data_IF_663322025331
#
_entry.id   IF_663322025331
#
_cell.length_a   1.000
_cell.length_b   1.000
_cell.length_c   1.000
_cell.angle_alpha   90.00
_cell.angle_beta   90.00
_cell.angle_gamma   90.00
#
_symmetry.space_group_name_H-M   'P 1'
#
loop_
_entity.id
_entity.type
_entity.pdbx_description
1 polymer ?
#
# COMPACT_ATOMS: atom_id res chain seq x y z
N UNK A 1 -16.09 -1.67 -36.21
CA UNK A 1 -15.35 -1.41 -35.83
C UNK A 1 -14.73 -0.46 -34.93
N UNK A 2 -14.41 -0.74 -33.40
CA UNK A 2 -14.20 0.76 -32.58
C UNK A 2 -13.36 1.67 -33.32
N UNK A 3 -13.08 3.18 -33.26
CA UNK A 3 -12.61 4.40 -33.32
C UNK A 3 -11.55 4.44 -32.51
N UNK A 4 -10.03 4.44 -32.72
CA UNK A 4 -9.39 4.65 -32.15
C UNK A 4 -9.34 6.26 -31.51
N UNK A 5 -9.57 6.67 -30.40
CA UNK A 5 -9.27 8.21 -30.13
C UNK A 5 -7.91 8.44 -30.37
N UNK A 6 -7.87 9.85 -30.60
CA UNK A 6 -6.60 10.70 -30.93
C UNK A 6 -6.62 11.31 -29.61
N UNK A 7 -5.50 10.88 -28.75
CA UNK A 7 -4.93 11.99 -27.50
C UNK A 7 -4.45 12.93 -27.66
N UNK A 8 -4.92 13.94 -27.19
CA UNK A 8 -4.02 15.71 -27.47
C UNK A 8 -3.23 15.88 -26.04
N UNK A 9 -1.83 16.85 -26.54
CA UNK A 9 -1.06 16.83 -25.51
C UNK A 9 -1.48 17.54 -24.25
N UNK A 10 -2.48 19.09 -24.67
CA UNK A 10 -3.67 19.03 -23.31
C UNK A 10 -4.23 18.05 -22.77
N UNK A 11 -4.80 16.65 -23.46
CA UNK A 11 -5.78 15.89 -22.28
C UNK A 11 -4.19 14.97 -21.22
N UNK A 12 -3.34 14.47 -21.99
CA UNK A 12 -2.01 14.28 -21.42
C UNK A 12 -1.83 15.03 -20.29
N UNK A 13 -1.17 16.32 -20.59
CA UNK A 13 -0.88 17.43 -19.63
C UNK A 13 -1.82 17.17 -18.39
N UNK A 14 -3.14 17.52 -18.91
CA UNK A 14 -4.11 17.19 -17.56
C UNK A 14 -4.04 15.69 -16.56
N UNK A 15 -4.21 14.99 -17.51
CA UNK A 15 -3.29 13.81 -16.70
C UNK A 15 -2.40 13.64 -15.60
N UNK A 16 -1.00 13.87 -16.25
CA UNK A 16 -0.05 14.24 -15.29
C UNK A 16 -0.31 15.61 -14.18
N UNK A 17 -0.87 16.66 -14.62
CA UNK A 17 -1.07 17.45 -13.24
C UNK A 17 -2.04 17.17 -12.59
N UNK A 18 -3.20 16.51 -12.77
CA UNK A 18 -4.17 16.06 -11.63
C UNK A 18 -3.54 14.81 -11.15
N UNK A 19 -2.58 14.11 -11.73
CA UNK A 19 -2.60 12.90 -11.14
C UNK A 19 -1.38 13.24 -9.75
N UNK A 20 -0.22 14.01 -10.25
CA UNK A 20 0.46 14.64 -9.37
C UNK A 20 -0.09 15.19 -8.58
N UNK A 21 -1.26 16.14 -8.55
CA UNK A 21 -2.03 16.38 -7.65
C UNK A 21 -2.55 15.67 -6.41
N UNK A 22 -2.62 14.39 -7.09
CA UNK A 22 -3.61 13.26 -5.69
C UNK A 22 -4.79 13.02 -6.36
N UNK A 23 -5.38 13.25 -7.56
CA UNK A 23 -6.38 13.49 -7.73
C UNK A 23 -6.62 12.15 -8.42
N UNK A 24 -8.21 11.48 -8.32
CA UNK A 24 -8.31 9.97 -8.16
C UNK A 24 -8.15 10.06 -10.04
N UNK A 25 -8.03 8.73 -10.62
CA UNK A 25 -8.68 8.23 -12.04
C UNK A 25 -9.92 8.66 -12.55
N UNK A 26 -10.91 8.72 -11.30
CA UNK A 26 -12.13 8.94 -11.41
C UNK A 26 -12.72 10.72 -12.18
N UNK A 27 -11.91 11.33 -10.94
CA UNK A 27 -12.04 12.81 -11.03
C UNK A 27 -11.56 13.53 -12.34
N UNK A 28 -9.98 12.52 -12.94
CA UNK A 28 -9.69 13.35 -13.96
C UNK A 28 -10.52 12.74 -15.37
N UNK A 29 -10.96 11.71 -14.99
CA UNK A 29 -12.14 11.41 -15.84
C UNK A 29 -13.70 12.02 -16.17
N UNK A 30 -13.75 12.41 -15.31
CA UNK A 30 -15.04 13.45 -15.69
C UNK A 30 -14.63 14.91 -15.88
N UNK A 31 -13.56 15.35 -15.65
CA UNK A 31 -12.96 16.46 -16.27
C UNK A 31 -12.63 16.58 -17.35
N UNK A 32 -12.32 15.30 -17.94
CA UNK A 32 -11.98 14.92 -19.53
C UNK A 32 -13.22 14.35 -20.26
N UNK A 33 -14.52 14.40 -19.74
CA UNK A 33 -15.43 13.62 -20.42
C UNK A 33 -15.43 12.20 -20.64
N UNK A 34 -14.51 11.60 -20.38
CA UNK A 34 -13.69 9.99 -20.31
C UNK A 34 -14.10 9.23 -19.30
N UNK A 35 -14.30 8.13 -19.86
CA UNK A 35 -14.56 6.58 -18.82
C UNK A 35 -12.95 6.84 -17.91
N UNK A 36 -13.05 6.44 -16.52
CA UNK A 36 -12.04 6.24 -15.72
C UNK A 36 -11.43 4.75 -16.01
N UNK A 37 -11.71 3.82 -17.11
CA UNK A 37 -10.60 3.07 -17.69
C UNK A 37 -10.02 3.78 -18.30
N UNK A 38 -10.62 4.63 -19.79
CA UNK A 38 -9.67 5.07 -20.88
C UNK A 38 -8.89 5.54 -20.01
N UNK A 39 -8.64 6.73 -18.80
CA UNK A 39 -7.98 7.57 -18.48
C UNK A 39 -6.67 6.62 -17.67
N UNK A 40 -6.80 5.49 -17.38
CA UNK A 40 -6.40 4.65 -16.47
C UNK A 40 -5.53 4.48 -17.38
N UNK A 41 -5.92 3.33 -18.22
CA UNK A 41 -4.67 3.31 -19.13
C UNK A 41 -4.13 3.96 -19.77
N UNK A 42 -4.27 5.35 -20.67
CA UNK A 42 -3.52 6.42 -20.98
C UNK A 42 -2.50 6.38 -19.86
N UNK A 43 -3.07 6.87 -18.52
CA UNK A 43 -2.32 7.51 -17.62
C UNK A 43 -1.03 6.50 -17.22
N UNK A 44 -0.98 5.35 -17.46
CA UNK A 44 -0.42 4.62 -17.21
C UNK A 44 0.89 4.18 -18.33
N UNK A 45 0.13 4.55 -19.73
CA UNK A 45 1.19 5.12 -21.24
C UNK A 45 1.94 6.61 -20.60
N UNK A 46 1.09 7.12 -20.01
CA UNK A 46 2.39 8.33 -19.53
C UNK A 46 2.94 8.22 -18.29
N UNK A 47 3.15 7.21 -17.63
CA UNK A 47 4.07 6.97 -16.16
C UNK A 47 3.33 8.35 -14.83
N UNK A 48 1.92 8.45 -15.59
CA UNK A 48 1.33 9.40 -14.60
C UNK A 48 1.36 9.30 -13.26
N UNK A 49 2.04 9.23 -12.14
CA UNK A 49 2.17 9.05 -11.09
C UNK A 49 1.87 9.98 -9.72
N UNK A 50 0.50 9.64 -8.80
CA UNK A 50 0.20 10.04 -7.94
C UNK A 50 1.19 9.94 -6.64
N UNK A 51 1.05 11.76 -6.30
CA UNK A 51 2.47 11.58 -5.25
C UNK A 51 2.01 10.66 -4.02
N UNK A 52 3.47 10.34 -3.52
CA UNK A 52 3.50 9.14 -2.77
C UNK A 52 2.62 9.85 -1.35
N UNK A 53 1.52 9.31 -0.81
CA UNK A 53 0.87 9.13 0.79
C UNK A 53 1.89 8.75 1.20
N UNK A 54 2.29 9.17 2.20
CA UNK A 54 2.98 8.05 3.79
C UNK A 54 1.71 7.43 4.06
N UNK A 55 2.34 6.26 3.44
CA UNK A 55 1.57 4.89 4.14
C UNK A 55 1.93 4.84 5.49
N UNK A 56 1.28 5.97 6.35
CA UNK A 56 1.36 5.14 7.65
C UNK A 56 1.12 3.56 7.67
N UNK A 57 2.30 2.98 7.68
CA UNK A 57 2.72 1.91 7.93
C UNK A 57 2.21 1.71 9.66
N UNK A 58 0.75 0.61 9.39
CA UNK A 58 0.60 0.54 10.79
C UNK A 58 1.82 0.09 12.49
N UNK A 59 2.49 1.15 12.65
CA UNK A 59 3.61 1.15 13.46
C UNK A 59 3.12 -0.53 14.51
N UNK A 60 3.73 -1.58 13.81
CA UNK A 60 3.40 -3.03 13.95
C UNK A 60 2.61 -3.06 15.45
N UNK A 61 1.71 -3.37 15.30
CA UNK A 61 0.64 -3.38 16.06
C UNK A 61 1.19 -4.27 17.65
N UNK A 62 1.36 -3.42 18.49
CA UNK A 62 1.91 -3.89 19.23
C UNK A 62 0.85 -4.80 20.05
N UNK A 63 1.94 -5.77 20.28
CA UNK A 63 1.46 -7.22 20.15
C UNK A 63 0.42 -7.04 21.33
N UNK A 64 -0.84 -6.69 21.40
CA UNK A 64 -1.76 -7.00 21.85
C UNK A 64 -1.40 -8.15 22.93
N UNK A 65 -0.89 -8.82 24.05
CA UNK A 65 -0.90 -9.84 24.61
C UNK A 65 -2.18 -9.89 24.67
N UNK A 66 -2.94 -11.18 23.97
CA UNK A 66 -4.13 -11.63 24.22
C UNK A 66 -4.13 -12.16 25.77
N UNK A 67 -4.95 -11.76 26.32
CA UNK A 67 -5.14 -12.02 27.72
C UNK A 67 -6.28 -13.62 27.40
N UNK A 68 -7.06 -13.60 26.26
CA UNK A 68 -7.02 -15.32 26.45
C UNK A 68 -6.12 -16.25 25.70
N UNK A 69 -4.72 -15.82 25.68
CA UNK A 69 -4.25 -16.92 25.25
C UNK A 69 -3.43 -17.83 25.93
N UNK A 70 -4.07 -18.86 25.23
CA UNK A 70 -3.16 -20.08 26.25
C UNK A 70 -1.80 -19.89 26.75
N UNK A 71 -1.42 -20.62 27.55
CA UNK A 71 0.09 -20.60 28.08
C UNK A 71 1.32 -21.32 27.04
N UNK A 72 2.43 -20.38 27.03
CA UNK A 72 3.18 -20.98 26.23
C UNK A 72 3.74 -22.09 26.67
N UNK A 73 4.49 -22.89 25.84
CA UNK A 73 4.51 -24.35 26.58
C UNK A 73 6.14 -23.87 26.86
N UNK A 74 6.46 -24.77 27.92
CA UNK A 74 8.04 -24.99 28.78
C UNK A 74 9.17 -24.55 27.69
N UNK A 75 9.90 -23.70 27.84
CA UNK A 75 10.99 -23.71 27.26
C UNK A 75 10.57 -22.70 26.04
N UNK A 76 9.68 -21.80 26.10
CA UNK A 76 9.49 -20.87 24.86
C UNK A 76 10.16 -19.61 25.21
N UNK A 77 10.77 -18.91 23.99
CA UNK A 77 12.02 -17.93 23.87
C UNK A 77 11.07 -16.76 25.17
N UNK A 78 10.29 -16.55 24.81
CA UNK A 78 9.58 -15.25 25.69
C UNK A 78 9.69 -15.58 26.77
N UNK A 79 8.99 -17.18 27.61
CA UNK A 79 8.98 -17.08 29.03
C UNK A 79 10.50 -17.45 29.60
N UNK A 80 11.49 -17.65 29.19
CA UNK A 80 13.03 -17.44 29.27
C UNK A 80 13.67 -16.25 29.40
N UNK A 81 13.32 -15.13 28.10
CA UNK A 81 13.81 -13.82 28.46
C UNK A 81 13.21 -13.60 29.66
N UNK A 82 11.33 -13.15 29.87
CA UNK A 82 10.94 -12.72 31.30
C UNK A 82 10.73 -13.35 32.51
N UNK A 83 12.04 -14.75 32.31
CA UNK A 83 12.72 -15.30 33.99
C UNK A 83 14.55 -15.04 34.08
N UNK A 84 15.14 -14.91 32.71
CA UNK A 84 16.36 -14.50 33.08
C UNK A 84 16.57 -12.99 33.05
N UNK A 85 15.87 -12.17 31.94
CA UNK A 85 16.35 -11.00 31.12
C UNK A 85 17.43 -11.32 29.65
N UNK A 86 18.10 -12.65 29.72
CA UNK A 86 18.81 -12.94 28.78
C UNK A 86 18.50 -13.53 28.00
N UNK A 87 18.91 -13.53 26.38
CA UNK A 87 18.35 -14.06 25.30
C UNK A 87 18.37 -15.71 25.31
N UNK A 88 17.17 -16.48 24.57
CA UNK A 88 17.17 -17.78 25.02
C UNK A 88 18.73 -18.89 24.22
N UNK A 89 19.02 -19.70 25.11
CA UNK A 89 20.33 -20.25 24.84
C UNK A 89 19.67 -21.18 23.53
N UNK A 90 20.87 -20.64 22.44
CA UNK A 90 20.25 -21.74 21.37
C UNK A 90 20.67 -23.25 21.17
N UNK A 91 19.42 -23.67 21.82
CA UNK A 91 19.47 -25.24 22.16
C UNK A 91 17.64 -25.99 21.31
N UNK A 92 17.95 -26.57 20.52
CA UNK A 92 17.01 -27.40 19.83
C UNK A 92 15.73 -26.85 20.00
N UNK A 93 15.37 -25.89 18.79
CA UNK A 93 14.07 -25.74 17.58
C UNK A 93 13.54 -27.35 17.12
N UNK A 94 12.79 -27.90 17.12
CA UNK A 94 12.92 -29.05 16.01
C UNK A 94 12.85 -28.53 14.32
#
# INVERSE_FOLDING_TARGET
>A
MPQARKWTEAADFTICQMRAGGETWAEIGRVLGLSRNTVIERGRRLRAEAPVKPTAVPARAAVSEDPNRGALRAGHPLTWGLLTKEPYPGGDAP
#
